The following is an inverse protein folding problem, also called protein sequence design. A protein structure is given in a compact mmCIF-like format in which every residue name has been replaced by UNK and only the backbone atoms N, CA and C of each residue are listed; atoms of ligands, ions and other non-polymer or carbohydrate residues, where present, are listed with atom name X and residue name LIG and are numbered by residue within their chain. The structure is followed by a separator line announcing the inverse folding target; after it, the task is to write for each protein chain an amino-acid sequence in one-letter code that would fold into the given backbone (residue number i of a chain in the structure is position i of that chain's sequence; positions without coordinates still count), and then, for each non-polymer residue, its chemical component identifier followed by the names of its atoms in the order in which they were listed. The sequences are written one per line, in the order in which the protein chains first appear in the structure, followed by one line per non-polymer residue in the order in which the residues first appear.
data_IF_740702062419
#
_entry.id   IF_740702062419
#
_cell.length_a   1.000
_cell.length_b   1.000
_cell.length_c   1.000
_cell.angle_alpha   90.00
_cell.angle_beta   90.00
_cell.angle_gamma   90.00
#
_symmetry.space_group_name_H-M   'P 1'
#
loop_
_entity.id
_entity.type
_entity.pdbx_description
1 polymer ?
#
# COMPACT_ATOMS: atom_id res chain seq x y z
N UNK A 1 -4.77 1.34 21.32
CA UNK A 1 -6.33 1.25 20.18
C UNK A 1 -4.87 0.56 19.24
N UNK A 2 -5.15 -0.09 18.96
CA UNK A 2 -4.62 -0.73 17.57
C UNK A 2 -5.39 -0.11 16.03
N UNK A 3 -4.66 0.23 15.46
CA UNK A 3 -4.86 1.26 14.12
C UNK A 3 -4.49 0.11 12.57
N UNK A 4 -4.99 -0.14 12.21
CA UNK A 4 -5.03 -1.45 10.78
C UNK A 4 -5.68 -0.26 10.01
N UNK A 5 -5.13 -0.45 8.52
CA UNK A 5 -5.49 -0.48 7.01
C UNK A 5 -5.50 -1.41 5.89
N UNK A 6 -6.68 -1.67 5.57
CA UNK A 6 -6.89 -2.64 4.39
C UNK A 6 -6.41 -1.78 3.36
N UNK A 7 -5.71 -2.51 2.37
CA UNK A 7 -5.08 -2.36 0.93
C UNK A 7 -5.33 -3.49 0.12
N UNK A 8 -6.72 -3.48 -0.94
CA UNK A 8 -7.09 -4.31 -1.98
C UNK A 8 -7.19 -3.92 -3.57
N UNK A 9 -6.49 -4.85 -4.09
CA UNK A 9 -6.98 -4.69 -5.93
C UNK A 9 -8.19 -4.86 -6.29
N UNK A 10 -8.88 -4.79 -7.24
CA UNK A 10 -9.58 -4.83 -7.74
C UNK A 10 -9.82 -5.73 -9.08
N UNK A 11 -9.95 -6.46 -9.02
CA UNK A 11 -9.81 -7.60 -10.19
C UNK A 11 -11.03 -8.63 -10.86
N UNK A 12 -12.43 -8.14 -9.95
CA UNK A 12 -13.41 -8.65 -10.67
C UNK A 12 -14.61 -7.80 -10.68
N UNK A 13 -15.43 -7.63 -11.52
CA UNK A 13 -16.26 -6.70 -12.02
C UNK A 13 -17.98 -7.61 -11.31
N UNK A 14 -19.08 -6.60 -10.99
CA UNK A 14 -20.12 -7.33 -10.81
C UNK A 14 -20.54 -8.16 -11.69
N UNK A 15 -20.51 -7.40 -12.95
CA UNK A 15 -20.93 -8.04 -14.33
C UNK A 15 -20.87 -10.13 -14.37
N UNK A 16 -20.13 -10.37 -13.48
CA UNK A 16 -20.09 -11.61 -13.24
C UNK A 16 -18.47 -12.18 -14.14
N UNK A 17 -17.94 -11.10 -14.96
CA UNK A 17 -16.91 -11.82 -15.69
C UNK A 17 -15.35 -11.92 -14.67
N UNK A 18 -15.03 -13.08 -14.04
CA UNK A 18 -14.59 -13.57 -13.30
C UNK A 18 -13.01 -13.39 -14.20
N UNK A 19 -12.48 -11.95 -14.41
CA UNK A 19 -11.19 -12.11 -15.15
C UNK A 19 -9.94 -12.61 -14.49
N UNK A 20 -9.67 -13.80 -14.42
CA UNK A 20 -8.85 -14.46 -13.57
C UNK A 20 -6.69 -13.79 -13.84
N UNK A 21 -6.84 -13.33 -15.56
CA UNK A 21 -5.90 -12.84 -15.58
C UNK A 21 -5.15 -11.21 -15.12
N UNK A 22 -6.82 -10.31 -14.60
CA UNK A 22 -6.35 -9.23 -13.81
C UNK A 22 -5.85 -9.60 -12.27
N UNK A 23 -6.19 -10.62 -11.75
CA UNK A 23 -5.66 -10.74 -10.40
C UNK A 23 -4.37 -10.48 -10.20
N UNK A 24 -3.37 -11.23 -10.85
CA UNK A 24 -2.10 -10.96 -10.78
C UNK A 24 -1.47 -9.29 -10.69
N UNK A 25 -2.34 -8.84 -11.66
CA UNK A 25 -1.77 -6.99 -12.01
C UNK A 25 -2.95 -6.25 -10.52
N UNK A 26 -3.76 -6.92 -10.35
CA UNK A 26 -4.13 -6.30 -9.35
C UNK A 26 -3.67 -6.44 -7.68
N UNK A 27 -3.36 -7.40 -7.58
CA UNK A 27 -2.41 -8.12 -6.61
C UNK A 27 -0.61 -7.36 -6.47
N UNK A 28 -0.33 -7.18 -7.78
CA UNK A 28 0.98 -6.40 -7.86
C UNK A 28 0.51 -4.96 -7.07
N UNK A 29 -0.07 -4.75 -7.96
CA UNK A 29 -0.74 -2.85 -7.80
C UNK A 29 -0.97 -2.85 -6.27
N UNK A 30 -1.96 -3.35 -5.76
CA UNK A 30 -2.08 -3.15 -4.15
C UNK A 30 -0.63 -3.59 -3.26
N UNK A 31 0.14 -4.92 -3.89
CA UNK A 31 1.58 -4.73 -2.84
C UNK A 31 2.57 -3.75 -3.26
N UNK A 32 2.68 -2.41 -4.38
CA UNK A 32 3.69 -1.97 -4.62
C UNK A 32 2.81 -0.26 -3.63
N UNK A 33 1.42 -0.31 -3.73
CA UNK A 33 1.16 0.59 -3.28
C UNK A 33 1.08 0.60 -1.64
N UNK A 34 0.96 -0.56 -1.07
CA UNK A 34 1.31 -0.71 0.39
C UNK A 34 2.86 -0.16 0.77
N UNK A 35 3.86 -1.15 -0.29
CA UNK A 35 5.29 -0.47 0.04
C UNK A 35 5.48 1.09 -0.26
N UNK A 36 4.61 1.39 -1.30
CA UNK A 36 5.11 3.31 -1.14
C UNK A 36 4.67 3.85 0.01
N UNK A 37 3.30 3.01 0.91
CA UNK A 37 2.81 4.06 2.14
C UNK A 37 3.83 3.86 3.10
N UNK A 38 4.61 2.32 3.36
CA UNK A 38 5.37 2.46 4.26
C UNK A 38 6.53 3.36 4.37
N UNK A 39 7.32 3.24 3.39
CA UNK A 39 8.08 4.37 2.60
C UNK A 39 8.05 5.83 3.08
N UNK A 40 6.44 5.92 3.18
CA UNK A 40 6.20 7.29 3.40
C UNK A 40 5.60 7.67 4.97
N UNK A 41 5.57 6.92 5.71
CA UNK A 41 5.29 6.64 6.84
C UNK A 41 6.49 7.45 7.65
N UNK A 42 6.08 8.51 7.95
CA UNK A 42 7.42 9.55 8.85
C UNK A 42 7.81 8.39 9.99
N UNK A 43 9.42 8.01 9.77
CA UNK A 43 10.23 7.33 10.78
C UNK A 43 10.32 8.17 11.84
N UNK A 44 9.36 8.07 13.17
CA UNK A 44 10.17 8.97 14.34
C UNK A 44 11.33 9.31 14.96
N UNK A 45 12.46 8.88 14.08
CA UNK A 45 14.21 8.63 14.47
C UNK A 45 14.64 9.92 13.50
N UNK A 46 14.45 11.05 12.68
CA UNK A 46 15.08 11.74 12.03
C UNK A 46 14.87 12.94 12.16
N UNK A 47 14.26 13.23 12.98
CA UNK A 47 14.24 15.04 13.60
C UNK A 47 15.47 15.47 14.81
N UNK A 48 16.18 15.31 14.93
CA UNK A 48 17.54 15.74 15.81
C UNK A 48 19.03 15.71 15.24
N UNK A 49 19.07 15.26 14.22
CA UNK A 49 20.54 15.78 13.64
C UNK A 49 20.90 17.18 12.67
N UNK A 50 19.84 17.94 12.65
CA UNK A 50 20.33 19.37 11.94
C UNK A 50 20.41 20.76 12.37
N UNK A 51 20.38 20.53 13.81
CA UNK A 51 20.68 22.00 14.20
C UNK A 51 21.84 22.19 15.81
N UNK A 52 22.90 20.88 15.05
CA UNK A 52 23.77 21.03 15.62
C UNK A 52 25.24 21.75 14.29
N UNK A 53 24.89 23.06 14.06
CA UNK A 53 25.85 23.76 13.41
C UNK A 53 25.79 25.15 13.29
#
# INVERSE_FOLDING_TARGET
IESFMIIRGVADYHDGTLNKEWQPYSSLCAASFMKTIIYKIPHSGETENNNAL
#
